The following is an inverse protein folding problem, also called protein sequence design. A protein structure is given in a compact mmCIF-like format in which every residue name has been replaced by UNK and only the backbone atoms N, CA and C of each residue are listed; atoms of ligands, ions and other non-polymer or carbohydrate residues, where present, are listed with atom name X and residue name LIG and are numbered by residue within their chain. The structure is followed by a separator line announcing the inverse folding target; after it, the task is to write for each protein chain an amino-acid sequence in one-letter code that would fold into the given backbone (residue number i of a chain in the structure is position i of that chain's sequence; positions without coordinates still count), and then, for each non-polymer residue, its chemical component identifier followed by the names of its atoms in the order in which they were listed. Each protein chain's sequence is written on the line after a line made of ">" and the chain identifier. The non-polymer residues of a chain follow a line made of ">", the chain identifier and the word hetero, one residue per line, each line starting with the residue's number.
data_IF_768697848657
#
_entry.id   IF_768697848657
#
_cell.length_a   1.000
_cell.length_b   1.000
_cell.length_c   1.000
_cell.angle_alpha   90.00
_cell.angle_beta   90.00
_cell.angle_gamma   90.00
#
_symmetry.space_group_name_H-M   'P 1'
#
loop_
_entity.id
_entity.type
_entity.pdbx_description
1 polymer ?
#
# COMPACT_ATOMS: atom_id res chain seq x y z
N UNK A 1 0.06 20.15 -2.03
CA UNK A 1 0.81 19.38 -3.25
C UNK A 1 1.56 18.11 -2.23
N UNK A 2 0.86 17.23 -2.77
CA UNK A 2 0.93 16.05 -2.02
C UNK A 2 2.31 15.75 -2.89
N UNK A 3 3.28 15.35 -1.77
CA UNK A 3 4.70 15.24 -2.05
C UNK A 3 5.04 13.70 -2.00
N UNK A 4 5.11 12.96 -3.30
CA UNK A 4 4.73 11.46 -3.61
C UNK A 4 6.50 10.96 -2.73
N UNK A 5 7.48 11.71 -2.12
CA UNK A 5 8.68 11.12 -2.07
C UNK A 5 8.04 11.20 -0.19
N UNK A 6 7.01 11.18 0.57
CA UNK A 6 6.46 10.92 2.00
C UNK A 6 6.14 10.09 2.06
N UNK A 7 6.32 8.75 2.05
CA UNK A 7 5.62 7.52 2.92
C UNK A 7 4.46 8.16 3.54
N UNK A 8 3.11 7.55 3.33
CA UNK A 8 1.99 8.00 4.24
C UNK A 8 2.64 7.19 6.05
N UNK A 9 2.17 8.51 7.01
CA UNK A 9 2.34 7.81 8.39
C UNK A 9 1.55 6.67 8.69
N UNK A 10 0.33 6.27 7.56
CA UNK A 10 -0.04 5.05 8.08
C UNK A 10 0.07 4.05 7.54
N UNK A 11 0.76 4.37 6.69
CA UNK A 11 1.76 2.96 6.04
C UNK A 11 2.42 2.27 7.14
N UNK A 12 3.65 3.83 7.95
CA UNK A 12 4.36 3.09 9.00
C UNK A 12 3.49 3.03 10.11
N UNK A 13 2.95 3.55 10.44
CA UNK A 13 1.98 2.83 11.59
C UNK A 13 1.76 1.32 11.14
N UNK A 14 0.88 0.98 10.02
CA UNK A 14 0.55 -0.43 10.19
C UNK A 14 2.09 -1.80 9.93
N UNK A 15 2.82 -0.78 9.23
CA UNK A 15 4.39 -2.10 9.67
C UNK A 15 4.58 -2.12 11.00
N UNK A 16 4.89 -0.91 11.70
CA UNK A 16 5.70 -0.93 12.90
C UNK A 16 4.52 -1.42 14.26
N UNK A 17 3.59 -0.14 14.04
CA UNK A 17 2.95 -0.38 15.03
C UNK A 17 1.52 -1.65 15.28
N UNK A 18 0.79 -1.92 14.23
CA UNK A 18 0.10 -3.12 14.58
C UNK A 18 0.27 -4.39 14.71
N UNK A 19 1.20 -4.72 14.24
CA UNK A 19 1.77 -6.45 13.72
C UNK A 19 2.67 -6.32 13.07
N UNK A 20 4.15 -6.36 13.97
CA UNK A 20 5.25 -6.02 12.72
C UNK A 20 5.42 -6.90 11.90
N UNK A 21 5.22 -6.87 10.51
CA UNK A 21 5.61 -7.44 9.10
C UNK A 21 6.85 -7.38 9.01
N UNK A 22 7.75 -8.58 9.17
CA UNK A 22 8.86 -8.81 8.99
C UNK A 22 9.13 -9.24 7.17
N UNK A 23 9.27 -8.72 6.54
CA UNK A 23 9.77 -9.12 5.40
C UNK A 23 11.14 -8.56 4.93
N UNK A 24 11.72 -9.17 3.78
CA UNK A 24 12.82 -8.95 3.35
C UNK A 24 12.95 -7.89 2.27
N UNK A 25 11.55 -7.71 1.86
CA UNK A 25 11.92 -6.28 0.81
C UNK A 25 10.52 -5.60 1.67
N UNK A 26 10.48 -4.19 1.40
CA UNK A 26 9.32 -3.56 1.06
C UNK A 26 8.84 -2.82 0.07
N UNK A 27 7.72 -2.90 -0.55
CA UNK A 27 7.39 -2.46 -2.06
C UNK A 27 6.61 -1.34 -1.48
N UNK A 28 6.55 -0.21 -1.70
CA UNK A 28 6.45 0.87 -1.40
C UNK A 28 5.12 1.27 -2.95
N UNK A 29 4.48 1.37 -3.39
CA UNK A 29 3.70 1.21 -4.61
C UNK A 29 2.65 2.83 -4.94
N UNK A 30 2.78 3.28 -5.79
CA UNK A 30 1.67 4.73 -5.40
C UNK A 30 1.42 4.19 -6.81
N UNK A 31 0.53 5.46 -7.31
CA UNK A 31 -0.60 5.35 -8.47
C UNK A 31 -0.37 6.67 -8.93
N UNK A 32 0.02 7.08 -10.34
CA UNK A 32 -0.16 8.56 -10.82
C UNK A 32 -1.30 8.38 -12.42
N UNK A 33 -2.76 8.51 -12.63
CA UNK A 33 -3.17 8.25 -13.84
C UNK A 33 -3.18 9.84 -14.18
N UNK A 34 -2.64 9.31 -15.66
CA UNK A 34 -2.69 10.77 -16.57
C UNK A 34 -4.11 10.94 -17.29
N UNK A 35 -3.80 12.26 -18.37
CA UNK A 35 -4.85 12.48 -19.31
C UNK A 35 -4.28 11.87 -20.46
N UNK A 36 -3.23 11.39 -20.54
CA UNK A 36 -2.59 10.85 -21.53
C UNK A 36 -3.12 9.32 -21.91
N UNK A 37 -4.09 8.90 -22.92
CA UNK A 37 -4.55 7.65 -22.83
C UNK A 37 -3.40 6.50 -23.39
N UNK A 38 -3.36 5.19 -22.67
CA UNK A 38 -2.48 4.21 -23.29
C UNK A 38 -1.14 4.33 -22.51
N UNK A 39 -0.72 5.42 -22.23
CA UNK A 39 0.35 5.35 -21.06
C UNK A 39 0.56 4.58 -19.91
N UNK A 40 1.83 4.07 -20.09
CA UNK A 40 2.37 3.14 -19.27
C UNK A 40 4.01 3.06 -18.68
N UNK A 41 4.10 3.90 -17.71
CA UNK A 41 5.39 4.02 -17.22
C UNK A 41 5.52 4.40 -15.92
N UNK A 42 6.84 4.06 -15.64
CA UNK A 42 7.30 3.61 -13.87
C UNK A 42 8.39 4.09 -13.64
N UNK A 43 8.46 4.28 -12.21
CA UNK A 43 9.41 5.24 -11.43
C UNK A 43 10.22 4.60 -10.67
N UNK A 44 11.43 3.84 -10.00
CA UNK A 44 11.33 3.58 -8.64
C UNK A 44 12.69 4.02 -8.31
N UNK A 45 12.21 4.54 -7.09
CA UNK A 45 13.18 5.16 -6.22
C UNK A 45 13.47 4.79 -5.20
N UNK A 46 15.11 3.88 -4.73
CA UNK A 46 15.57 2.99 -3.47
C UNK A 46 15.80 4.18 -2.18
N UNK A 47 15.07 3.29 -1.14
CA UNK A 47 14.83 4.36 0.58
C UNK A 47 15.30 3.74 0.94
N UNK A 48 15.93 2.08 0.70
CA UNK A 48 16.90 1.36 1.80
C UNK A 48 17.56 0.56 0.78
N UNK A 49 18.73 0.77 -0.09
CA UNK A 49 19.25 -0.51 -0.91
C UNK A 49 19.21 -2.10 -0.03
N UNK A 50 18.75 -2.47 -1.13
CA UNK A 50 18.14 -4.09 -1.15
C UNK A 50 17.15 -4.40 -0.12
N UNK A 51 16.43 -3.34 0.43
CA UNK A 51 15.37 -3.86 1.47
C UNK A 51 14.18 -3.16 1.10
N UNK A 52 14.50 -1.66 0.82
CA UNK A 52 13.41 -0.80 0.77
C UNK A 52 13.30 0.13 -1.00
N UNK A 53 12.12 0.10 -1.18
CA UNK A 53 11.66 0.54 -2.43
C UNK A 53 10.40 1.39 -2.69
N UNK A 54 10.48 2.39 -3.26
CA UNK A 54 9.01 3.38 -3.59
C UNK A 54 9.21 3.00 -5.11
N UNK A 55 7.67 2.32 -5.91
CA UNK A 55 7.44 2.10 -7.11
C UNK A 55 6.21 3.22 -7.49
N UNK A 56 6.32 4.26 -8.24
CA UNK A 56 4.98 4.90 -8.64
C UNK A 56 5.12 4.48 -10.25
N UNK A 57 3.86 4.12 -10.35
CA UNK A 57 3.33 3.97 -11.36
C UNK A 57 2.38 5.17 -12.41
N UNK A 58 2.90 5.48 -13.63
CA UNK A 58 2.28 6.51 -14.27
C UNK A 58 1.20 6.05 -15.56
N UNK A 59 0.10 5.90 -15.09
CA UNK A 59 -1.03 5.21 -16.08
C UNK A 59 -1.78 6.42 -17.02
N UNK A 60 -1.91 5.88 -18.16
CA UNK A 60 -2.65 6.32 -18.80
C UNK A 60 -4.14 5.85 -18.71
N UNK A 61 -5.66 6.58 -18.79
CA UNK A 61 -7.17 6.48 -18.46
C UNK A 61 -7.57 4.85 -19.37
N UNK A 62 -6.78 5.20 -20.10
CA UNK A 62 -7.62 3.57 -20.18
C UNK A 62 -6.36 1.99 -20.56
N UNK A 63 -5.50 2.62 -19.78
CA UNK A 63 -4.84 1.19 -19.04
C UNK A 63 -5.53 -0.03 -18.14
N UNK A 64 -5.62 -0.84 -18.09
CA UNK A 64 -6.10 -1.79 -17.18
C UNK A 64 -4.92 -1.75 -15.96
N UNK A 65 -5.02 -1.59 -14.93
CA UNK A 65 -4.30 -1.62 -13.51
C UNK A 65 -3.96 -2.88 -13.16
N UNK A 66 -3.01 -4.04 -14.51
CA UNK A 66 -2.57 -4.84 -14.27
C UNK A 66 -1.34 -5.52 -13.20
N UNK A 67 -1.53 -4.69 -12.11
CA UNK A 67 -0.60 -4.38 -10.74
C UNK A 67 0.30 -5.65 -10.55
N UNK A 68 -0.13 -6.62 -10.43
CA UNK A 68 0.41 -7.79 -10.76
C UNK A 68 1.77 -8.14 -11.89
N UNK A 69 1.28 -7.99 -13.06
CA UNK A 69 1.35 -8.24 -13.62
C UNK A 69 2.92 -7.02 -13.92
N UNK A 70 2.83 -5.63 -13.79
CA UNK A 70 3.65 -4.33 -13.86
C UNK A 70 4.86 -5.00 -12.71
N UNK A 71 4.54 -5.23 -11.57
CA UNK A 71 5.23 -5.82 -10.71
C UNK A 71 6.54 -6.93 -10.74
N UNK A 72 6.13 -7.41 -11.31
CA UNK A 72 6.83 -8.77 -11.70
C UNK A 72 7.62 -8.52 -12.77
N UNK A 73 7.48 -7.51 -13.82
CA UNK A 73 8.59 -7.08 -14.56
C UNK A 73 9.11 -6.04 -14.22
N UNK A 74 9.19 -5.23 -13.34
CA UNK A 74 9.86 -4.25 -12.40
C UNK A 74 10.51 -4.96 -11.68
N UNK A 75 10.21 -5.73 -11.10
CA UNK A 75 11.20 -6.60 -10.02
C UNK A 75 12.44 -7.25 -10.88
N UNK A 76 11.82 -7.98 -11.97
CA UNK A 76 12.92 -8.30 -12.96
C UNK A 76 13.68 -7.19 -13.43
N UNK A 77 13.49 -6.29 -13.84
CA UNK A 77 14.28 -5.10 -14.50
C UNK A 77 15.43 -4.77 -13.54
N UNK A 78 15.01 -5.31 -11.97
CA UNK A 78 15.51 -4.48 -10.74
C UNK A 78 16.77 -5.44 -10.64
N UNK A 79 16.60 -6.57 -10.82
CA UNK A 79 17.36 -7.60 -10.44
C UNK A 79 18.86 -7.51 -11.80
N UNK A 80 17.90 -7.73 -12.83
CA UNK A 80 18.75 -7.29 -13.77
C UNK A 80 19.83 -6.03 -13.85
N UNK A 81 19.50 -4.76 -13.33
CA UNK A 81 20.66 -3.68 -13.00
C UNK A 81 21.03 -4.13 -11.66
N UNK A 82 21.17 -4.72 -11.11
CA UNK A 82 21.75 -5.10 -9.28
C UNK A 82 21.13 -4.13 -8.64
N UNK A 83 19.87 -3.36 -8.45
CA UNK A 83 19.84 -2.87 -7.51
C UNK A 83 18.85 -3.58 -6.35
N UNK A 84 18.44 -5.25 -6.67
CA UNK A 84 18.14 -5.88 -6.02
C UNK A 84 18.86 -6.99 -6.64
N UNK A 85 19.39 -7.71 -4.51
CA UNK A 85 19.95 -8.91 -4.80
C UNK A 85 19.09 -10.09 -4.73
N UNK A 86 18.64 -10.61 -5.64
CA UNK A 86 17.74 -11.74 -5.78
C UNK A 86 18.75 -12.98 -5.10
N UNK A 87 18.07 -13.50 -4.48
CA UNK A 87 18.81 -14.99 -3.98
C UNK A 87 17.90 -16.44 -4.37
N UNK A 88 17.39 -17.04 -5.49
CA UNK A 88 16.87 -18.12 -5.28
C UNK A 88 16.84 -18.95 -4.22
N UNK A 89 15.61 -19.45 -3.61
CA UNK A 89 15.59 -20.38 -2.98
C UNK A 89 15.48 -22.26 -3.35
N UNK A 90 15.74 -22.75 -3.16
CA UNK A 90 16.48 -24.46 -3.77
C UNK A 90 15.05 -25.15 -4.11
N UNK A 91 14.16 -24.60 -3.67
CA UNK A 91 12.48 -25.02 -4.15
C UNK A 91 11.69 -24.60 -5.30
N UNK A 92 12.33 -23.58 -5.25
CA UNK A 92 11.64 -22.73 -6.76
C UNK A 92 11.95 -23.43 -7.91
N UNK A 93 10.62 -24.05 -8.12
CA UNK A 93 9.82 -24.35 -9.16
C UNK A 93 10.50 -23.36 -11.32
N UNK A 94 11.21 -24.31 -11.97
CA UNK A 94 11.42 -23.19 -12.99
C UNK A 94 12.75 -22.30 -13.21
N UNK A 95 13.16 -22.33 -12.09
CA UNK A 95 14.64 -21.97 -12.27
C UNK A 95 15.86 -22.13 -13.07
N UNK A 96 15.67 -22.03 -14.37
CA UNK A 96 16.75 -22.13 -15.41
C UNK A 96 17.92 -21.11 -15.36
N UNK A 97 18.24 -20.78 -14.34
CA UNK A 97 18.79 -19.22 -14.24
C UNK A 97 18.38 -18.14 -14.43
N UNK A 98 17.30 -18.30 -14.44
CA UNK A 98 16.27 -16.63 -14.75
C UNK A 98 15.65 -16.04 -13.22
N UNK A 99 15.48 -15.18 -12.69
CA UNK A 99 14.82 -14.70 -11.76
C UNK A 99 13.25 -15.12 -12.07
N UNK A 100 13.10 -15.73 -11.07
CA UNK A 100 11.80 -16.36 -10.78
C UNK A 100 10.59 -15.01 -9.97
N UNK A 101 10.39 -14.94 -10.08
CA UNK A 101 9.43 -13.67 -8.57
C UNK A 101 8.66 -14.22 -8.62
N UNK A 102 8.35 -14.79 -7.13
CA UNK A 102 7.48 -15.18 -5.65
C UNK A 102 5.88 -14.52 -5.76
N UNK A 103 4.86 -15.25 -5.19
CA UNK A 103 3.89 -14.21 -5.56
C UNK A 103 3.76 -13.61 -4.63
N UNK A 104 3.14 -12.14 -4.26
CA UNK A 104 2.45 -11.46 -3.77
C UNK A 104 1.38 -10.91 -2.94
N UNK A 105 1.99 -10.64 -1.40
CA UNK A 105 0.57 -10.43 -0.79
C UNK A 105 0.32 -8.82 -0.64
N UNK A 106 -0.64 -8.39 -0.78
CA UNK A 106 -0.92 -6.52 -0.70
C UNK A 106 -1.70 -6.45 0.41
N UNK A 107 -1.29 -5.24 1.11
CA UNK A 107 -2.02 -4.64 2.45
C UNK A 107 -2.23 -3.59 1.61
N UNK A 108 -3.81 -3.81 1.76
CA UNK A 108 -4.58 -2.31 1.54
C UNK A 108 -4.57 -2.06 2.70
N UNK A 109 -4.70 -0.28 3.49
CA UNK A 109 -4.91 0.43 4.41
C UNK A 109 -6.40 0.62 4.32
N UNK A 110 -7.03 0.34 5.51
CA UNK A 110 -8.39 0.82 5.34
C UNK A 110 -8.65 1.78 6.71
N UNK A 111 -9.16 3.67 5.91
CA UNK A 111 -9.06 4.35 7.06
C UNK A 111 -10.27 4.07 7.41
N UNK A 112 -10.36 3.71 9.40
CA UNK A 112 -11.68 3.90 10.14
C UNK A 112 -11.72 4.80 11.04
N UNK A 113 -12.90 4.99 11.56
CA UNK A 113 -12.87 6.07 12.53
C UNK A 113 -12.28 5.47 14.18
N UNK A 114 -11.49 5.98 14.62
CA UNK A 114 -11.51 5.36 16.34
C UNK A 114 -12.75 5.72 17.26
N UNK A 115 -13.13 4.99 18.00
CA UNK A 115 -14.65 4.65 18.89
C UNK A 115 -14.35 6.26 19.87
N UNK A 116 -12.78 6.62 20.26
CA UNK A 116 -11.93 7.43 20.87
C UNK A 116 -12.19 8.86 20.25
N UNK A 117 -12.68 8.93 19.19
CA UNK A 117 -12.45 10.57 18.59
C UNK A 117 -14.00 11.26 19.15
N UNK A 118 -13.72 12.36 19.77
CA UNK A 118 -14.70 13.39 19.96
C UNK A 118 -15.06 14.15 18.90
N UNK A 119 -15.58 14.05 18.02
CA UNK A 119 -16.43 14.50 17.01
C UNK A 119 -17.15 15.47 17.27
N UNK A 120 -17.70 17.11 16.52
CA UNK A 120 -18.39 17.78 16.32
C UNK A 120 -19.61 17.55 15.66
N UNK A 121 -20.62 17.86 15.97
CA UNK A 121 -22.02 17.68 14.67
C UNK A 121 -21.86 17.71 13.34
N UNK A 122 -20.62 18.91 12.87
CA UNK A 122 -20.77 19.02 11.89
C UNK A 122 -19.61 17.89 11.16
N UNK A 123 -18.52 17.83 11.60
CA UNK A 123 -17.63 16.85 11.54
C UNK A 123 -17.91 14.99 11.79
N UNK A 124 -18.86 14.72 12.26
CA UNK A 124 -19.35 13.50 12.44
C UNK A 124 -20.43 12.99 11.11
N UNK A 125 -21.43 14.65 10.64
CA UNK A 125 -21.72 14.13 9.24
C UNK A 125 -20.80 14.14 8.12
N UNK A 126 -19.93 15.66 7.81
CA UNK A 126 -19.29 15.22 6.49
C UNK A 126 -18.39 14.03 6.94
N UNK A 127 -17.65 13.08 7.93
CA UNK A 127 -17.12 12.26 8.29
C UNK A 127 -18.38 10.95 7.70
N UNK A 128 -19.07 10.88 7.97
CA UNK A 128 -20.31 9.90 7.88
C UNK A 128 -20.91 9.63 6.53
N UNK A 129 -20.82 11.09 5.46
CA UNK A 129 -21.09 11.28 4.21
C UNK A 129 -20.02 10.71 3.58
N UNK A 130 -18.55 11.15 3.84
CA UNK A 130 -17.52 10.64 3.28
C UNK A 130 -17.23 8.65 3.47
N UNK A 131 -17.83 8.42 4.75
CA UNK A 131 -18.05 6.46 4.80
C UNK A 131 -18.80 6.10 3.91
N UNK A 132 -20.09 6.73 3.83
CA UNK A 132 -21.39 6.52 2.87
C UNK A 132 -20.77 6.53 1.60
N UNK A 133 -20.27 7.11 0.56
CA UNK A 133 -19.15 7.13 -0.42
C UNK A 133 -19.08 6.19 -1.05
N UNK A 134 -17.96 6.03 0.30
CA UNK A 134 -16.90 4.68 0.41
C UNK A 134 -17.71 3.58 0.47
N UNK A 135 -18.23 3.10 0.88
CA UNK A 135 -19.40 2.29 1.07
C UNK A 135 -19.82 1.78 -0.65
N UNK A 136 -20.58 2.96 -0.98
CA UNK A 136 -21.13 2.80 -2.84
C UNK A 136 -20.16 3.02 -3.65
N UNK A 137 -19.08 3.37 -3.57
CA UNK A 137 -17.15 3.11 -4.14
C UNK A 137 -17.06 1.55 -4.35
N UNK A 138 -17.15 1.27 -5.87
CA UNK A 138 -16.09 -0.09 -6.42
C UNK A 138 -15.05 -0.52 -4.86
N UNK A 139 -14.77 -1.64 -4.76
CA UNK A 139 -13.69 -1.54 -3.43
C UNK A 139 -12.43 -1.46 -4.63
N UNK A 140 -11.40 -0.47 -3.37
CA UNK A 140 -9.93 -0.54 -3.93
C UNK A 140 -9.25 -1.60 -4.36
N UNK A 141 -9.39 -2.53 -4.30
CA UNK A 141 -8.57 -4.02 -4.51
C UNK A 141 -8.69 -4.27 -6.19
N UNK A 142 -10.40 -3.94 -6.37
CA UNK A 142 -11.36 -4.25 -7.79
C UNK A 142 -10.65 -3.00 -8.30
N UNK A 143 -10.72 -1.70 -8.08
CA UNK A 143 -10.09 -0.68 -8.91
C UNK A 143 -8.67 -0.65 -9.50
N UNK A 144 -8.29 -1.35 -8.41
CA UNK A 144 -6.59 -1.48 -8.84
C UNK A 144 -6.31 -3.22 -9.60
N UNK A 145 -7.39 -3.60 -9.68
CA UNK A 145 -7.21 -5.06 -10.80
C UNK A 145 -6.43 -6.01 -10.28
N UNK A 146 -6.24 -5.69 -8.51
CA UNK A 146 -5.53 -7.01 -7.72
C UNK A 146 -6.89 -7.88 -7.58
N UNK A 147 -6.17 -9.25 -7.46
CA UNK A 147 -6.91 -10.57 -7.05
C UNK A 147 -7.30 -10.09 -5.97
N UNK A 148 -8.83 -10.86 -5.82
CA UNK A 148 -9.46 -10.45 -4.35
C UNK A 148 -8.83 -11.47 -3.36
N UNK A 149 -8.10 -12.68 -4.10
CA UNK A 149 -7.91 -13.69 -2.61
C UNK A 149 -5.81 -13.72 -2.22
N UNK A 150 -5.03 -12.23 -3.04
CA UNK A 150 -3.46 -11.74 -2.50
C UNK A 150 -4.04 -10.74 -1.97
N UNK A 151 -5.17 -10.02 -1.67
CA UNK A 151 -5.42 -9.02 -1.20
C UNK A 151 -5.81 -9.04 0.45
N UNK A 152 -5.00 -8.48 1.39
CA UNK A 152 -5.61 -8.00 3.03
C UNK A 152 -5.73 -7.11 2.94
N UNK A 153 -7.20 -6.40 3.74
CA UNK A 153 -7.56 -4.82 4.10
C UNK A 153 -7.42 -5.00 5.37
N UNK A 154 -5.96 -4.51 5.75
CA UNK A 154 -6.21 -3.58 7.31
C UNK A 154 -6.50 -2.35 7.54
N UNK A 155 -7.78 -2.14 8.62
CA UNK A 155 -8.72 -1.31 9.06
C UNK A 155 -7.25 -0.47 10.21
N UNK A 156 -7.17 0.52 9.79
CA UNK A 156 -6.20 1.61 10.93
C UNK A 156 -7.23 3.02 11.27
N UNK A 157 -6.96 3.12 12.58
CA UNK A 157 -7.70 4.34 13.34
C UNK A 157 -6.94 5.42 12.83
N UNK A 158 -7.96 6.33 12.17
CA UNK A 158 -8.06 8.08 11.69
C UNK A 158 -8.03 8.59 13.12
N UNK A 159 -6.87 8.79 14.33
CA UNK A 159 -7.17 9.72 15.02
C UNK A 159 -6.99 11.53 14.30
N UNK A 160 -8.56 11.58 15.26
CA UNK A 160 -8.97 12.90 14.91
C UNK A 160 -9.68 13.77 16.25
N UNK A 161 -8.90 15.07 16.40
CA UNK A 161 -9.29 15.81 17.82
C UNK A 161 -8.00 15.60 18.80
N UNK A 162 -8.37 16.33 19.74
CA UNK A 162 -7.54 16.23 21.03
C UNK A 162 -7.89 14.89 21.92
N UNK A 163 -7.25 14.17 22.21
CA UNK A 163 -7.48 12.77 23.24
C UNK A 163 -7.52 13.08 24.37
N UNK A 164 -8.90 13.38 24.83
CA UNK A 164 -8.88 13.06 26.83
C UNK A 164 -8.53 12.07 27.00
N UNK A 165 -7.01 12.16 27.76
CA UNK A 165 -5.87 11.15 28.41
C UNK A 165 -7.12 10.39 29.36
N UNK A 166 -8.08 9.44 29.33
CA UNK A 166 -8.59 8.75 30.24
C UNK A 166 -7.79 8.11 31.69
N UNK A 167 -7.39 8.76 32.62
CA UNK A 167 -6.36 8.30 33.37
C UNK A 167 -7.03 7.09 34.06
N UNK A 168 -6.95 5.83 34.08
CA UNK A 168 -7.35 4.97 34.82
C UNK A 168 -6.67 4.55 36.19
N UNK A 169 -7.24 4.79 37.52
CA UNK A 169 -6.51 4.52 38.87
C UNK A 169 -6.74 3.10 39.06
N UNK A 170 -5.73 2.96 39.23
CA UNK A 170 -5.45 1.11 39.49
C UNK A 170 -6.22 0.84 41.13
N UNK A 171 -7.39 -0.10 41.18
CA UNK A 171 -7.52 -0.53 42.91
C UNK A 171 -6.92 -1.78 42.91
N UNK A 172 -6.63 -1.73 44.10
CA UNK A 172 -5.32 -2.94 44.59
C UNK A 172 -6.44 -3.47 45.64
#
# INVERSE_FOLDING_TARGET
>A
SQNYKEIERKIIYSIFNKKPKREKFYWFINFKVTDEPYTTSYSVQTIVPNEAFSIQFILGFRVDQKINLFLHQIIQDLVKSGEVKYTPKDYMVGYNGKCVVGDFKFVLLEETLSNESELSRWDNFITSSKLLIKKITVSPAKWFGIDTSVVKIEKVPIIIGNKETITLRRID
#
